data_IF_071609486481
#
_entry.id   IF_071609486481
#
_cell.length_a   1.000
_cell.length_b   1.000
_cell.length_c   1.000
_cell.angle_alpha   90.00
_cell.angle_beta   90.00
_cell.angle_gamma   90.00
#
_symmetry.space_group_name_H-M   'P 1'
#
loop_
_entity.id
_entity.type
_entity.pdbx_description
1 polymer ?
#
# COMPACT_ATOMS: atom_id res chain seq x y z
N UNK A 1 -21.27 -15.40 2.43
CA UNK A 1 -19.85 -16.08 2.96
C UNK A 1 -18.58 -14.94 2.05
N UNK A 2 -17.92 -14.41 3.15
CA UNK A 2 -16.88 -13.50 2.23
C UNK A 2 -15.76 -14.26 2.61
N UNK A 3 -15.28 -14.80 1.26
CA UNK A 3 -13.74 -15.37 1.18
C UNK A 3 -12.53 -13.99 1.67
N UNK A 4 -12.30 -14.61 2.66
CA UNK A 4 -11.12 -13.87 3.56
C UNK A 4 -9.70 -14.56 2.78
N UNK A 5 -9.21 -13.61 2.14
CA UNK A 5 -8.44 -13.12 1.72
C UNK A 5 -6.99 -13.60 2.73
N UNK A 6 -6.28 -14.89 3.18
CA UNK A 6 -5.18 -15.68 3.51
C UNK A 6 -3.91 -15.44 2.79
N UNK A 7 -2.61 -14.54 3.30
CA UNK A 7 -1.67 -14.11 2.94
C UNK A 7 -0.91 -15.16 3.60
N UNK A 8 0.31 -15.65 2.85
CA UNK A 8 1.17 -16.65 3.44
C UNK A 8 2.90 -15.47 3.47
N UNK A 9 3.23 -15.89 3.76
CA UNK A 9 4.99 -15.05 3.78
C UNK A 9 5.60 -16.52 3.49
N UNK A 10 5.87 -16.61 2.41
CA UNK A 10 6.76 -17.49 1.78
C UNK A 10 8.22 -17.24 1.75
N UNK A 11 9.17 -18.12 2.80
CA UNK A 11 10.69 -17.66 1.95
C UNK A 11 11.51 -18.45 1.58
N UNK A 12 10.43 -19.43 0.27
CA UNK A 12 11.29 -20.57 -0.76
C UNK A 12 11.01 -20.60 -1.71
N UNK A 13 11.52 -20.83 -2.60
CA UNK A 13 11.36 -21.19 -3.97
C UNK A 13 10.24 -22.66 -3.78
N UNK A 14 9.58 -22.64 -4.83
CA UNK A 14 7.93 -23.58 -5.33
C UNK A 14 8.94 -24.85 -5.69
N UNK A 15 9.55 -25.76 -4.82
CA UNK A 15 9.58 -26.77 -5.59
C UNK A 15 8.39 -27.58 -5.25
N UNK A 16 8.25 -28.50 -6.20
CA UNK A 16 6.39 -29.33 -6.38
C UNK A 16 6.88 -30.68 -5.85
N UNK A 17 6.41 -30.59 -4.94
CA UNK A 17 6.36 -32.35 -3.61
C UNK A 17 4.91 -32.74 -4.18
N UNK A 18 5.39 -34.28 -5.38
CA UNK A 18 4.18 -34.81 -5.66
C UNK A 18 4.17 -35.92 -4.77
N UNK A 19 3.39 -36.18 -3.67
CA UNK A 19 3.67 -37.27 -2.78
C UNK A 19 1.78 -37.85 -3.46
N UNK A 20 2.28 -39.19 -3.39
CA UNK A 20 0.93 -39.82 -4.15
C UNK A 20 0.01 -40.18 -2.47
N UNK A 21 -0.63 -39.57 -2.33
CA UNK A 21 -2.27 -40.75 -1.84
C UNK A 21 -2.44 -39.53 -1.26
N UNK A 22 -4.28 -39.49 -1.78
CA UNK A 22 -5.44 -38.92 -1.39
C UNK A 22 -5.51 -38.32 -0.27
N UNK A 23 -5.76 -36.71 -0.40
CA UNK A 23 -6.78 -35.68 0.06
C UNK A 23 -6.19 -34.69 -0.47
N UNK A 24 -7.52 -33.89 -0.52
CA UNK A 24 -7.30 -33.01 -1.09
C UNK A 24 -6.63 -31.69 -1.37
N UNK A 25 -5.89 -31.58 -1.89
CA UNK A 25 -4.78 -30.73 -2.22
C UNK A 25 -5.64 -29.43 -2.61
N UNK A 26 -6.00 -28.12 -1.49
CA UNK A 26 -6.13 -26.86 -2.77
C UNK A 26 -4.41 -26.25 -2.77
N UNK A 27 -4.33 -26.39 -3.98
CA UNK A 27 -2.88 -25.67 -3.89
C UNK A 27 -3.30 -24.59 -4.35
N UNK A 28 -2.86 -23.20 -3.29
CA UNK A 28 -2.73 -22.25 -2.97
C UNK A 28 -1.59 -21.65 -3.84
N UNK A 29 -1.67 -21.44 -5.26
CA UNK A 29 -1.35 -20.71 -5.85
C UNK A 29 -1.31 -19.15 -5.72
N UNK A 30 0.45 -18.81 -5.39
CA UNK A 30 0.94 -17.74 -4.85
C UNK A 30 0.53 -16.15 -5.88
N UNK A 31 0.53 -15.80 -6.06
CA UNK A 31 0.13 -14.18 -7.04
C UNK A 31 1.68 -13.89 -6.38
N UNK A 32 2.08 -13.10 -7.95
CA UNK A 32 3.11 -12.16 -7.02
C UNK A 32 3.01 -11.17 -7.93
N UNK A 33 3.15 -9.92 -7.94
CA UNK A 33 3.50 -8.28 -8.52
C UNK A 33 4.79 -8.26 -8.58
N UNK A 34 5.40 -7.78 -9.33
CA UNK A 34 7.01 -7.43 -9.29
C UNK A 34 7.16 -5.83 -9.47
N UNK A 35 6.88 -4.96 -8.16
CA UNK A 35 7.35 -3.45 -8.59
C UNK A 35 9.05 -3.70 -8.92
N UNK A 36 9.07 -3.28 -10.13
CA UNK A 36 10.49 -3.00 -10.52
C UNK A 36 11.23 -1.77 -9.89
N UNK A 37 12.44 -2.25 -9.38
CA UNK A 37 13.39 -1.36 -8.87
C UNK A 37 12.86 -0.61 -7.50
N UNK A 38 11.67 -1.22 -6.84
CA UNK A 38 11.39 -0.76 -6.02
C UNK A 38 10.47 -1.83 -4.78
N UNK A 39 11.08 -1.25 -3.50
CA UNK A 39 10.99 -2.47 -2.17
C UNK A 39 9.55 -1.74 -1.66
N UNK A 40 8.74 -2.22 -1.35
CA UNK A 40 7.43 -2.53 -0.72
C UNK A 40 7.33 -1.70 0.51
N UNK A 41 6.55 -1.17 1.45
CA UNK A 41 6.40 -0.19 2.46
C UNK A 41 5.16 -0.40 3.65
N UNK A 42 4.37 -0.10 2.56
CA UNK A 42 3.19 -0.65 3.42
C UNK A 42 1.77 -1.21 2.03
N UNK A 43 0.99 -1.63 2.26
CA UNK A 43 0.37 -2.35 1.57
C UNK A 43 -1.28 -2.45 2.29
N UNK A 44 -2.25 -1.70 1.78
CA UNK A 44 -3.71 -2.00 2.53
C UNK A 44 -5.03 -2.08 1.62
N UNK A 45 -5.79 -2.84 1.67
CA UNK A 45 -7.07 -3.25 1.20
C UNK A 45 -8.06 -1.71 1.61
N UNK A 46 -8.73 -1.82 -0.01
CA UNK A 46 -9.74 -0.79 0.43
C UNK A 46 -10.57 -0.61 1.43
N UNK A 47 -11.12 0.35 2.87
CA UNK A 47 -12.56 -0.34 3.38
C UNK A 47 -13.67 -0.50 2.57
N UNK A 48 -13.88 0.09 0.99
CA UNK A 48 -14.59 -0.23 0.14
C UNK A 48 -15.16 -1.24 -0.85
N UNK A 49 -13.96 -1.29 -1.44
CA UNK A 49 -13.76 -2.33 -2.34
C UNK A 49 -13.04 -3.73 -2.09
N UNK A 50 -13.27 -4.34 -1.50
CA UNK A 50 -12.27 -5.52 -1.07
C UNK A 50 -11.22 -6.53 -2.08
N UNK A 51 -11.72 -5.85 -2.98
CA UNK A 51 -10.44 -6.35 -4.34
C UNK A 51 -9.45 -5.18 -4.55
N UNK A 52 -9.61 -4.49 -4.11
CA UNK A 52 -8.67 -3.03 -4.30
C UNK A 52 -7.67 -2.67 -3.07
N UNK A 53 -6.49 -2.90 -3.79
CA UNK A 53 -5.13 -2.47 -2.61
C UNK A 53 -4.50 -1.73 -3.55
N UNK A 54 -4.25 -0.93 -2.22
CA UNK A 54 -3.01 0.29 -2.58
C UNK A 54 -1.96 -0.23 -1.88
N UNK A 55 -0.57 0.28 -2.16
CA UNK A 55 1.00 -0.37 -2.06
C UNK A 55 1.62 1.41 -2.49
N UNK A 56 2.23 1.14 -1.29
CA UNK A 56 3.72 2.16 -1.59
C UNK A 56 5.30 1.31 -1.33
N UNK A 57 5.88 1.98 -2.48
CA UNK A 57 7.03 1.30 -2.57
C UNK A 57 8.20 2.13 -2.80
N UNK A 58 9.09 2.22 -2.46
CA UNK A 58 10.53 2.95 -2.67
C UNK A 58 11.84 2.53 -3.69
N UNK A 59 12.10 3.50 -4.51
CA UNK A 59 13.41 3.14 -4.90
C UNK A 59 14.60 3.14 -3.64
N UNK A 60 15.84 2.53 -4.01
CA UNK A 60 17.10 2.22 -3.07
C UNK A 60 16.43 2.31 -1.71
N UNK A 61 15.69 1.01 -1.56
CA UNK A 61 15.63 0.74 -0.04
C UNK A 61 14.89 1.81 0.92
N UNK A 62 14.37 2.56 0.43
CA UNK A 62 13.81 4.00 1.14
C UNK A 62 15.48 4.69 1.34
N UNK A 63 16.44 4.57 0.75
CA UNK A 63 17.06 5.88 0.99
C UNK A 63 17.82 6.93 0.54
N UNK A 64 16.96 6.98 -0.90
CA UNK A 64 17.15 7.88 -1.75
C UNK A 64 16.20 7.53 -3.09
N UNK A 65 16.02 8.46 -3.83
CA UNK A 65 15.17 8.15 -5.08
C UNK A 65 13.69 8.47 -5.21
N UNK A 66 13.02 7.81 -5.75
CA UNK A 66 11.42 8.38 -5.95
C UNK A 66 10.54 7.23 -5.40
N UNK A 67 9.13 7.55 -4.33
CA UNK A 67 8.39 6.74 -4.26
C UNK A 67 7.00 6.50 -5.22
N UNK A 68 6.44 5.67 -5.24
CA UNK A 68 5.56 5.51 -5.75
C UNK A 68 4.12 5.02 -4.94
N UNK A 69 2.64 5.35 -5.46
CA UNK A 69 1.68 4.60 -5.01
C UNK A 69 1.37 4.12 -6.18
N UNK A 70 0.75 2.40 -5.78
CA UNK A 70 0.03 1.26 -6.59
C UNK A 70 -1.19 1.26 -6.35
N UNK A 71 -2.13 1.16 -7.16
CA UNK A 71 -3.15 0.84 -6.79
C UNK A 71 -3.60 -0.56 -7.63
N UNK A 72 -4.01 -1.46 -7.11
CA UNK A 72 -4.01 -2.66 -7.58
C UNK A 72 -5.85 -3.12 -7.24
N UNK A 73 -6.34 -4.21 -8.64
CA UNK A 73 -7.33 -5.03 -8.32
C UNK A 73 -6.77 -6.22 -8.22
N UNK A 74 -7.50 -6.95 -7.33
CA UNK A 74 -6.68 -8.75 -6.89
C UNK A 74 -8.18 -9.19 -7.27
N UNK A 75 -7.72 -10.06 -8.22
CA UNK A 75 -9.04 -11.02 -8.45
C UNK A 75 -8.61 -12.73 -8.37
N UNK A 76 -9.33 -13.79 -8.39
CA UNK A 76 -8.85 -15.22 -8.26
C UNK A 76 -8.30 -15.29 -9.79
N UNK A 77 -6.83 -15.63 -9.20
CA UNK A 77 -5.74 -15.95 -10.19
C UNK A 77 -4.75 -14.90 -11.02
N UNK A 78 -5.12 -13.45 -10.51
CA UNK A 78 -4.53 -12.00 -11.18
C UNK A 78 -4.43 -11.15 -10.23
N UNK A 79 -3.59 -10.65 -10.18
CA UNK A 79 -3.00 -9.32 -9.68
C UNK A 79 -2.74 -7.80 -11.06
N UNK A 80 -4.06 -7.17 -11.65
CA UNK A 80 -3.80 -6.30 -12.45
C UNK A 80 -3.17 -5.17 -11.63
N UNK A 81 -2.83 -4.13 -12.30
CA UNK A 81 -1.92 -3.09 -11.97
C UNK A 81 -3.10 -1.64 -12.87
N UNK A 82 -4.04 -1.03 -11.54
CA UNK A 82 -5.22 -0.22 -12.13
C UNK A 82 -4.02 1.20 -12.32
N UNK A 83 -3.51 2.00 -11.49
CA UNK A 83 -2.87 3.26 -11.65
C UNK A 83 -1.10 2.96 -10.82
N UNK A 84 -0.49 3.65 -11.17
CA UNK A 84 0.58 3.75 -11.11
C UNK A 84 0.91 6.12 -10.92
N UNK A 85 1.28 6.36 -9.55
CA UNK A 85 1.77 7.59 -9.27
C UNK A 85 2.71 7.74 -8.64
N UNK A 86 3.84 8.28 -9.22
CA UNK A 86 5.28 8.99 -8.73
C UNK A 86 5.19 9.92 -7.88
N UNK A 87 6.13 9.74 -6.95
CA UNK A 87 5.99 10.92 -5.68
C UNK A 87 7.69 10.86 -5.85
N UNK A 88 8.67 12.21 -5.53
CA UNK A 88 9.71 12.98 -5.72
C UNK A 88 10.74 12.08 -5.12
N UNK A 89 9.93 11.57 -3.79
CA UNK A 89 11.09 10.80 -2.66
C UNK A 89 10.44 9.99 -2.39
N UNK A 90 11.31 9.27 -1.20
CA UNK A 90 10.27 7.52 -0.98
C UNK A 90 9.03 7.88 -0.17
N UNK A 91 8.19 6.54 -0.06
CA UNK A 91 6.69 6.78 0.52
C UNK A 91 6.93 5.38 1.44
N UNK A 92 6.75 5.46 2.45
CA UNK A 92 6.69 5.10 3.67
C UNK A 92 5.68 4.29 4.42
N UNK A 93 4.45 4.66 4.11
CA UNK A 93 3.26 4.24 4.80
C UNK A 93 1.67 5.07 3.56
N UNK A 94 0.77 3.99 4.10
CA UNK A 94 0.02 5.19 3.32
C UNK A 94 -1.51 4.59 4.16
N UNK A 95 -2.43 5.35 3.92
CA UNK A 95 -3.61 4.72 4.82
C UNK A 95 -5.17 5.13 3.66
N UNK A 96 -6.37 4.09 3.46
CA UNK A 96 -7.28 4.95 2.83
C UNK A 96 -7.90 5.72 4.08
N UNK A 97 -9.01 6.52 3.52
CA UNK A 97 -9.56 7.63 3.93
C UNK A 97 -10.95 6.51 4.19
N UNK A 98 -11.36 7.34 5.86
CA UNK A 98 -12.71 6.16 5.49
C UNK A 98 -13.68 7.01 5.70
N UNK A 99 -14.14 8.03 4.89
CA UNK A 99 -15.01 9.06 4.59
C UNK A 99 -15.40 9.33 3.22
N UNK A 100 -14.09 8.55 1.94
CA UNK A 100 -13.89 8.25 0.55
C UNK A 100 -13.61 7.18 0.07
N UNK A 101 -14.00 6.72 -0.57
CA UNK A 101 -13.44 5.39 -1.81
C UNK A 101 -12.70 5.85 -2.40
N UNK A 102 -11.95 7.15 -2.80
CA UNK A 102 -10.99 7.03 -3.67
C UNK A 102 -9.95 7.80 -3.15
N UNK A 103 -10.62 8.17 -1.94
CA UNK A 103 -8.78 8.78 -1.03
C UNK A 103 -8.32 8.20 -0.20
N UNK A 104 -6.86 8.52 -0.68
CA UNK A 104 -5.80 7.73 0.38
C UNK A 104 -4.46 8.47 0.77
N UNK A 105 -4.10 8.63 2.17
CA UNK A 105 -2.73 9.59 2.08
C UNK A 105 -1.70 8.50 2.29
N UNK A 106 -0.43 9.36 2.09
CA UNK A 106 0.86 8.52 2.52
C UNK A 106 1.57 9.53 3.01
N UNK A 107 2.74 8.84 3.96
CA UNK A 107 3.71 9.62 4.23
C UNK A 107 5.00 9.60 3.32
N UNK A 108 5.98 10.52 3.56
CA UNK A 108 7.02 10.58 3.01
C UNK A 108 8.38 10.75 3.61
N UNK A 109 9.38 10.43 2.74
CA UNK A 109 10.84 11.26 3.29
C UNK A 109 11.25 11.85 3.34
N UNK A 110 10.21 13.24 2.72
CA UNK A 110 10.63 14.73 2.30
C UNK A 110 9.55 15.90 3.50
N UNK A 111 9.17 14.85 4.27
CA UNK A 111 8.58 15.36 5.57
C UNK A 111 7.04 15.78 5.40
N UNK A 112 6.71 15.46 4.25
CA UNK A 112 5.02 15.79 3.48
C UNK A 112 4.45 14.88 3.66
N UNK A 113 2.98 14.69 4.02
CA UNK A 113 2.06 14.26 4.07
C UNK A 113 1.09 13.93 2.76
N UNK A 114 0.97 13.26 1.38
CA UNK A 114 0.14 13.81 0.54
C UNK A 114 -1.18 13.29 0.49
N UNK A 115 -2.05 13.79 -0.09
CA UNK A 115 -3.44 13.13 0.05
C UNK A 115 -3.65 13.30 -1.74
N UNK A 116 -4.16 11.81 -1.99
CA UNK A 116 -3.99 11.52 -3.30
C UNK A 116 -5.77 10.81 -3.77
N UNK A 117 -6.17 11.27 -4.97
CA UNK A 117 -7.50 10.58 -5.87
C UNK A 117 -7.20 9.37 -6.55
N UNK A 118 -7.39 8.37 -5.84
CA UNK A 118 -7.37 6.98 -7.17
C UNK A 118 -8.36 6.92 -8.25
N UNK A 119 -8.85 8.20 -8.34
CA UNK A 119 -10.07 7.74 -9.75
C UNK A 119 -8.99 9.56 -10.47
N UNK A 120 -7.79 10.04 -10.02
CA UNK A 120 -7.52 10.93 -10.78
C UNK A 120 -5.94 10.60 -11.08
N UNK A 121 -5.44 10.06 -12.41
CA UNK A 121 -4.29 10.07 -12.61
C UNK A 121 -3.24 11.35 -12.80
N UNK A 122 -1.90 11.52 -11.72
CA UNK A 122 -0.91 12.33 -11.84
C UNK A 122 -0.16 12.78 -10.57
N UNK A 123 -1.17 13.72 -9.51
CA UNK A 123 -0.90 14.35 -8.47
C UNK A 123 -1.82 14.38 -7.39
N UNK A 124 -0.99 14.56 -6.28
CA UNK A 124 -1.73 14.16 -4.97
C UNK A 124 -2.44 16.04 -5.43
N UNK A 125 -3.95 15.56 -4.59
CA UNK A 125 -4.89 16.67 -4.14
C UNK A 125 -4.25 17.23 -3.68
N UNK A 126 -3.58 16.84 -2.46
CA UNK A 126 -3.63 18.28 -1.52
C UNK A 126 -1.68 18.01 -1.23
N UNK A 127 -1.14 18.29 -0.55
CA UNK A 127 0.59 18.01 0.00
C UNK A 127 0.39 18.79 1.50
N UNK A 128 0.45 18.32 2.21
CA UNK A 128 0.48 18.89 3.93
C UNK A 128 2.47 18.78 4.25
N UNK A 129 2.84 19.85 4.32
CA UNK A 129 4.41 20.18 4.16
C UNK A 129 4.65 20.46 5.68
N UNK A 130 4.23 19.80 7.16
CA UNK A 130 4.15 20.22 8.38
C UNK A 130 5.77 19.79 8.71
N UNK A 131 6.07 18.57 8.60
CA UNK A 131 6.81 18.06 9.35
C UNK A 131 8.28 18.39 8.66
N UNK A 132 9.43 18.60 9.63
CA UNK A 132 10.48 19.06 9.05
C UNK A 132 11.61 17.73 8.45
N UNK A 133 11.34 16.34 8.93
CA UNK A 133 12.31 15.21 8.36
C UNK A 133 10.55 14.37 8.16
N UNK A 134 11.26 13.06 7.89
CA UNK A 134 10.76 11.88 7.17
C UNK A 134 9.54 11.45 7.87
N UNK A 135 8.41 11.31 7.08
CA UNK A 135 7.38 11.06 8.10
C UNK A 135 6.79 9.18 7.55
N UNK A 136 7.29 8.55 9.22
CA UNK A 136 7.08 7.46 8.85
C UNK A 136 5.78 6.41 8.72
N UNK A 137 4.85 7.04 9.63
CA UNK A 137 3.78 6.46 9.16
C UNK A 137 2.69 7.67 9.35
N UNK A 138 1.24 7.16 8.42
CA UNK A 138 0.21 7.83 8.54
C UNK A 138 -1.00 6.78 8.82
N UNK A 139 -2.17 7.14 9.62
CA UNK A 139 -3.33 6.34 10.07
C UNK A 139 -4.40 7.84 10.10
N UNK A 140 -5.40 7.14 9.29
CA UNK A 140 -6.47 7.49 8.84
C UNK A 140 -7.33 7.00 10.05
N UNK A 141 -8.67 8.01 10.87
CA UNK A 141 -9.30 7.81 12.11
C UNK A 141 -10.43 6.81 11.29
N UNK A 142 -10.81 6.02 12.37
CA UNK A 142 -11.71 4.66 12.38
C UNK A 142 -13.24 5.49 12.25
N UNK A 143 -13.52 6.51 13.41
CA UNK A 143 -14.27 7.15 13.66
C UNK A 143 -15.19 7.86 12.46
N UNK A 144 -15.64 7.43 11.24
CA UNK A 144 -16.62 8.04 9.96
C UNK A 144 -17.19 9.14 10.20
N UNK A 145 -17.22 9.64 11.69
CA UNK A 145 -17.70 11.39 11.70
C UNK A 145 -16.47 12.03 11.62
N UNK A 146 -15.42 11.37 11.82
CA UNK A 146 -14.16 12.72 11.99
C UNK A 146 -13.61 12.38 11.11
N UNK A 147 -12.54 13.36 10.54
CA UNK A 147 -11.74 13.56 9.16
C UNK A 147 -10.25 13.73 9.57
N UNK A 148 -10.10 13.10 10.91
CA UNK A 148 -8.30 13.38 11.35
C UNK A 148 -7.61 11.71 10.64
N UNK A 149 -6.67 12.69 10.46
CA UNK A 149 -5.42 11.79 9.82
C UNK A 149 -4.53 12.50 10.86
N UNK A 150 -3.61 11.09 11.31
CA UNK A 150 -2.62 11.20 12.00
C UNK A 150 -1.34 10.48 11.70
N UNK A 151 0.24 11.70 11.92
CA UNK A 151 1.25 11.40 11.41
C UNK A 151 2.62 11.33 12.48
N UNK A 152 3.41 10.45 12.26
CA UNK A 152 4.80 10.63 12.56
C UNK A 152 5.65 10.49 12.40
N UNK A 153 6.97 11.30 12.94
CA UNK A 153 7.65 11.63 11.78
C UNK A 153 9.56 11.29 12.58
N UNK A 154 10.34 11.69 11.88
CA UNK A 154 11.83 11.77 12.78
C UNK A 154 12.41 13.10 13.08
N UNK A 155 10.97 13.86 13.25
CA UNK A 155 11.59 15.45 13.70
C UNK A 155 10.80 15.37 15.21
N UNK A 156 10.20 14.36 15.75
CA UNK A 156 9.86 13.90 17.03
C UNK A 156 8.99 14.31 17.37
N UNK A 157 7.91 14.81 16.50
CA UNK A 157 6.36 14.99 16.47
C UNK A 157 5.71 14.19 15.82
N UNK A 158 4.52 14.02 16.49
CA UNK A 158 2.89 13.49 16.32
C UNK A 158 1.89 14.60 15.89
N UNK A 159 1.38 14.60 14.61
CA UNK A 159 0.64 15.45 14.25
C UNK A 159 -0.84 15.16 13.74
#
# INVERSE_FOLDING_TARGET
EVKGYKFYWSQSHIETYCSRHNTNLTVHMTLTFRTKSKHGYSAKFSPYFPQRLACVASQYYGIAGCGSVFIFDVHPGEIRLVQMSDWSDGLFDLTWAENNENILVTASGDGSVQVWDVGQAQSPLKVLKEHTKEVNTVEWSQTRNEHFVISASWDNLIK
#
